data_IF_864106258484
#
_entry.id   IF_864106258484
#
_cell.length_a   1.000
_cell.length_b   1.000
_cell.length_c   1.000
_cell.angle_alpha   90.00
_cell.angle_beta   90.00
_cell.angle_gamma   90.00
#
_symmetry.space_group_name_H-M   'P 1'
#
loop_
_entity.id
_entity.type
_entity.pdbx_description
1 polymer ?
2 polymer ?
3 non-polymer ?
4 water ?
#
# COMPACT_ATOMS: atom_id res chain seq x y z
N UNK A 1 24.76 1.60 3.52
CA UNK A 1 24.22 0.61 4.45
C UNK A 1 22.70 0.63 4.47
N UNK A 2 22.13 -0.50 4.91
CA UNK A 2 20.68 -0.61 5.02
C UNK A 2 20.14 0.26 6.15
N UNK A 3 20.93 0.45 7.21
CA UNK A 3 20.49 1.28 8.33
C UNK A 3 20.26 2.71 7.89
N UNK A 4 21.22 3.28 7.15
CA UNK A 4 21.05 4.64 6.65
C UNK A 4 19.86 4.75 5.71
N UNK A 5 19.58 3.69 4.95
CA UNK A 5 18.38 3.68 4.12
C UNK A 5 17.13 3.77 4.98
N UNK A 6 17.08 2.99 6.06
CA UNK A 6 15.92 3.00 6.94
C UNK A 6 15.82 4.30 7.73
N UNK A 7 16.95 4.97 7.97
CA UNK A 7 16.91 6.29 8.60
C UNK A 7 16.28 7.32 7.67
N UNK A 8 16.60 7.26 6.38
CA UNK A 8 15.96 8.15 5.42
C UNK A 8 14.48 7.81 5.24
N UNK A 9 14.13 6.52 5.31
CA UNK A 9 12.72 6.15 5.26
C UNK A 9 11.94 6.71 6.44
N UNK A 10 12.51 6.63 7.64
CA UNK A 10 11.83 7.13 8.82
C UNK A 10 11.64 8.64 8.75
N UNK A 11 12.61 9.37 8.21
CA UNK A 11 12.43 10.80 7.95
C UNK A 11 11.30 11.04 6.95
N UNK A 12 11.20 10.19 5.93
CA UNK A 12 10.14 10.35 4.93
C UNK A 12 8.76 10.11 5.55
N UNK A 13 8.66 9.14 6.46
CA UNK A 13 7.36 8.81 7.04
C UNK A 13 6.84 9.95 7.90
N UNK A 14 7.72 10.62 8.64
CA UNK A 14 7.27 11.73 9.47
C UNK A 14 6.89 12.94 8.64
N UNK A 15 7.42 13.06 7.42
CA UNK A 15 7.11 14.20 6.57
C UNK A 15 5.95 13.96 5.61
N UNK A 16 5.61 12.71 5.33
CA UNK A 16 4.64 12.44 4.27
C UNK A 16 3.54 11.50 4.72
N UNK A 17 3.90 10.35 5.29
CA UNK A 17 2.87 9.43 5.74
C UNK A 17 2.07 10.02 6.90
N UNK A 18 2.75 10.63 7.87
CA UNK A 18 2.05 11.19 9.03
C UNK A 18 1.03 12.26 8.64
N UNK A 19 1.37 13.27 7.83
CA UNK A 19 0.32 14.25 7.45
C UNK A 19 -0.88 13.62 6.77
N UNK A 20 -0.66 12.65 5.88
CA UNK A 20 -1.79 12.01 5.20
C UNK A 20 -2.65 11.21 6.16
N UNK A 21 -2.03 10.50 7.11
CA UNK A 21 -2.79 9.72 8.08
C UNK A 21 -3.47 10.59 9.14
N UNK A 22 -2.91 11.76 9.46
CA UNK A 22 -3.62 12.70 10.33
C UNK A 22 -4.92 13.15 9.68
N UNK A 23 -4.87 13.44 8.37
CA UNK A 23 -6.10 13.73 7.63
C UNK A 23 -7.06 12.56 7.69
N UNK A 24 -6.55 11.34 7.49
CA UNK A 24 -7.43 10.17 7.46
C UNK A 24 -8.15 9.98 8.79
N UNK A 25 -7.48 10.27 9.91
CA UNK A 25 -8.11 10.16 11.22
C UNK A 25 -9.27 11.12 11.39
N UNK A 26 -9.13 12.36 10.91
CA UNK A 26 -10.22 13.32 11.00
C UNK A 26 -11.40 12.91 10.13
N UNK A 27 -11.12 12.51 8.89
CA UNK A 27 -12.18 11.98 8.03
C UNK A 27 -12.84 10.75 8.67
N UNK A 28 -12.05 9.91 9.33
CA UNK A 28 -12.60 8.71 9.95
C UNK A 28 -13.50 9.03 11.14
N UNK A 29 -13.29 10.17 11.79
CA UNK A 29 -14.11 10.55 12.93
C UNK A 29 -15.38 11.29 12.53
N UNK A 30 -15.32 12.08 11.45
CA UNK A 30 -16.54 12.68 10.92
C UNK A 30 -17.52 11.61 10.46
N UNK A 31 -17.02 10.57 9.79
CA UNK A 31 -17.86 9.56 9.17
C UNK A 31 -18.00 8.28 9.98
N UNK A 32 -17.25 8.13 11.06
CA UNK A 32 -17.32 6.91 11.86
C UNK A 32 -16.88 5.66 11.12
N UNK A 33 -15.85 5.77 10.28
CA UNK A 33 -15.37 4.67 9.46
C UNK A 33 -13.92 4.33 9.78
N UNK A 34 -13.55 3.06 9.76
CA UNK A 34 -12.15 2.68 10.03
C UNK A 34 -11.25 3.04 8.86
N UNK A 35 -9.95 3.00 9.12
CA UNK A 35 -8.95 3.46 8.18
C UNK A 35 -8.25 2.25 7.58
N UNK A 36 -8.11 2.25 6.25
CA UNK A 36 -7.31 1.27 5.53
C UNK A 36 -6.14 2.01 4.89
N UNK A 37 -4.93 1.54 5.17
CA UNK A 37 -3.71 2.18 4.71
C UNK A 37 -3.28 1.58 3.37
N UNK A 38 -3.13 2.43 2.37
CA UNK A 38 -2.79 2.01 1.02
C UNK A 38 -1.36 2.46 0.71
N UNK A 39 -0.48 1.49 0.43
CA UNK A 39 0.95 1.75 0.26
C UNK A 39 1.34 1.39 -1.17
N UNK A 40 1.89 2.36 -1.90
CA UNK A 40 2.55 2.06 -3.17
C UNK A 40 4.03 1.85 -2.90
N UNK A 41 4.60 0.83 -3.53
CA UNK A 41 5.96 0.38 -3.23
C UNK A 41 6.78 0.52 -4.50
N UNK A 42 7.90 1.25 -4.40
CA UNK A 42 8.80 1.37 -5.54
C UNK A 42 9.60 0.09 -5.71
N UNK A 43 9.91 -0.28 -6.95
CA UNK A 43 10.65 -1.53 -7.19
C UNK A 43 12.16 -1.34 -7.11
N UNK A 44 12.63 -0.50 -6.19
CA UNK A 44 14.05 -0.14 -6.16
C UNK A 44 14.79 -0.72 -4.96
N UNK A 45 14.24 -1.74 -4.31
CA UNK A 45 14.98 -2.27 -3.17
C UNK A 45 16.04 -3.28 -3.62
N UNK A 46 17.19 -3.29 -2.93
CA UNK A 46 18.24 -4.26 -3.27
C UNK A 46 17.93 -5.68 -2.86
N UNK A 47 17.00 -5.90 -1.94
CA UNK A 47 16.67 -7.24 -1.52
C UNK A 47 15.26 -7.24 -0.97
N UNK A 48 14.64 -8.42 -0.97
CA UNK A 48 13.31 -8.55 -0.40
C UNK A 48 13.32 -8.38 1.11
N UNK A 49 14.45 -8.67 1.77
CA UNK A 49 14.50 -8.46 3.21
C UNK A 49 14.46 -6.98 3.56
N UNK A 50 15.17 -6.14 2.80
CA UNK A 50 15.06 -4.71 3.07
C UNK A 50 13.66 -4.20 2.74
N UNK A 51 13.07 -4.67 1.65
CA UNK A 51 11.69 -4.33 1.34
C UNK A 51 10.76 -4.69 2.49
N UNK A 52 10.91 -5.90 3.05
CA UNK A 52 10.03 -6.33 4.13
C UNK A 52 10.21 -5.44 5.35
N UNK A 53 11.46 -5.14 5.71
CA UNK A 53 11.72 -4.28 6.87
C UNK A 53 11.12 -2.89 6.67
N UNK A 54 11.30 -2.31 5.48
CA UNK A 54 10.77 -0.98 5.21
C UNK A 54 9.25 -0.97 5.31
N UNK A 55 8.59 -1.98 4.74
CA UNK A 55 7.13 -2.06 4.78
C UNK A 55 6.62 -2.31 6.18
N UNK A 56 7.35 -3.11 6.96
CA UNK A 56 6.98 -3.32 8.36
C UNK A 56 7.02 -2.01 9.14
N UNK A 57 8.05 -1.20 8.92
CA UNK A 57 8.13 0.11 9.54
C UNK A 57 6.95 1.00 9.14
N UNK A 58 6.67 1.08 7.84
CA UNK A 58 5.60 1.95 7.38
C UNK A 58 4.25 1.54 7.97
N UNK A 59 4.00 0.23 8.05
CA UNK A 59 2.73 -0.27 8.58
C UNK A 59 2.67 -0.10 10.09
N UNK A 60 3.77 -0.39 10.79
CA UNK A 60 3.80 -0.19 12.24
C UNK A 60 3.67 1.29 12.60
N UNK A 61 4.27 2.17 11.79
CA UNK A 61 4.06 3.60 11.95
C UNK A 61 2.58 3.94 11.84
N UNK A 62 1.90 3.39 10.82
CA UNK A 62 0.49 3.70 10.61
C UNK A 62 -0.39 3.16 11.73
N UNK A 63 -0.07 1.97 12.24
CA UNK A 63 -0.75 1.46 13.43
C UNK A 63 -0.57 2.39 14.62
N UNK A 64 0.65 2.91 14.79
CA UNK A 64 0.96 3.74 15.95
C UNK A 64 0.15 5.03 15.93
N UNK A 65 0.08 5.71 14.79
CA UNK A 65 -0.56 7.02 14.77
C UNK A 65 -2.03 6.99 14.32
N UNK A 66 -2.49 5.91 13.68
CA UNK A 66 -3.86 5.93 13.16
C UNK A 66 -4.63 4.62 13.36
N UNK A 67 -4.13 3.67 14.15
CA UNK A 67 -4.89 2.46 14.50
C UNK A 67 -5.52 1.80 13.27
N UNK A 68 -4.77 1.72 12.17
CA UNK A 68 -5.35 1.25 10.92
C UNK A 68 -5.89 -0.17 11.09
N UNK A 69 -6.96 -0.48 10.36
CA UNK A 69 -7.54 -1.81 10.44
C UNK A 69 -6.87 -2.79 9.48
N UNK A 70 -6.49 -2.33 8.30
CA UNK A 70 -5.84 -3.18 7.31
C UNK A 70 -4.90 -2.31 6.49
N UNK A 71 -4.05 -2.98 5.72
CA UNK A 71 -3.12 -2.31 4.81
C UNK A 71 -3.18 -2.99 3.46
N UNK A 72 -3.29 -2.20 2.40
CA UNK A 72 -3.21 -2.69 1.03
C UNK A 72 -1.88 -2.22 0.44
N UNK A 73 -1.03 -3.16 0.07
CA UNK A 73 0.28 -2.88 -0.48
C UNK A 73 0.21 -3.12 -1.98
N UNK A 74 0.47 -2.07 -2.77
CA UNK A 74 0.53 -2.16 -4.23
C UNK A 74 1.99 -2.26 -4.62
N UNK A 75 2.41 -3.46 -4.98
CA UNK A 75 3.80 -3.76 -5.26
C UNK A 75 4.05 -3.61 -6.75
N UNK A 76 4.73 -2.54 -7.14
CA UNK A 76 5.09 -2.36 -8.54
C UNK A 76 6.10 -3.42 -8.95
N UNK A 77 5.82 -4.11 -10.06
CA UNK A 77 6.69 -5.18 -10.54
C UNK A 77 6.96 -5.00 -12.03
N UNK A 78 8.23 -4.89 -12.40
CA UNK A 78 8.60 -4.74 -13.81
C UNK A 78 8.82 -6.12 -14.42
N UNK A 79 7.70 -6.77 -14.76
CA UNK A 79 7.74 -8.11 -15.31
C UNK A 79 6.34 -8.62 -15.54
N UNK A 80 6.19 -9.95 -15.53
CA UNK A 80 4.90 -10.53 -15.87
C UNK A 80 3.96 -10.58 -14.66
N UNK A 81 2.67 -10.74 -14.94
CA UNK A 81 1.70 -10.87 -13.87
C UNK A 81 1.95 -12.12 -13.03
N UNK A 82 2.41 -13.20 -13.66
CA UNK A 82 2.67 -14.43 -12.91
C UNK A 82 3.75 -14.22 -11.86
N UNK A 83 4.86 -13.58 -12.25
CA UNK A 83 5.92 -13.27 -11.30
C UNK A 83 5.43 -12.31 -10.22
N UNK A 84 4.61 -11.33 -10.62
CA UNK A 84 4.12 -10.32 -9.69
C UNK A 84 3.22 -10.93 -8.63
N UNK A 85 2.39 -11.90 -9.02
CA UNK A 85 1.52 -12.53 -8.04
C UNK A 85 2.30 -13.40 -7.06
N UNK A 86 3.35 -14.08 -7.53
CA UNK A 86 4.20 -14.83 -6.62
C UNK A 86 4.94 -13.92 -5.65
N UNK A 87 5.51 -12.82 -6.15
CA UNK A 87 6.22 -11.91 -5.24
C UNK A 87 5.27 -11.30 -4.22
N UNK A 88 4.03 -11.01 -4.61
CA UNK A 88 3.06 -10.46 -3.68
C UNK A 88 2.73 -11.45 -2.57
N UNK A 89 2.60 -12.74 -2.90
CA UNK A 89 2.30 -13.73 -1.88
C UNK A 89 3.43 -13.85 -0.87
N UNK A 90 4.67 -13.83 -1.34
CA UNK A 90 5.80 -13.85 -0.41
C UNK A 90 5.76 -12.65 0.53
N UNK A 91 5.59 -11.44 -0.02
CA UNK A 91 5.57 -10.24 0.82
C UNK A 91 4.39 -10.28 1.77
N UNK A 92 3.23 -10.74 1.29
CA UNK A 92 2.05 -10.76 2.15
C UNK A 92 2.26 -11.70 3.33
N UNK A 93 2.91 -12.84 3.11
CA UNK A 93 3.17 -13.76 4.21
C UNK A 93 4.03 -13.10 5.28
N UNK A 94 5.09 -12.40 4.86
CA UNK A 94 5.96 -11.71 5.81
C UNK A 94 5.20 -10.65 6.60
N UNK A 95 4.40 -9.83 5.92
CA UNK A 95 3.79 -8.69 6.59
C UNK A 95 2.69 -9.12 7.55
N UNK A 96 1.90 -10.12 7.16
CA UNK A 96 0.86 -10.63 8.05
C UNK A 96 1.45 -11.14 9.36
N UNK A 97 2.52 -11.93 9.28
CA UNK A 97 3.15 -12.46 10.47
C UNK A 97 3.80 -11.36 11.31
N UNK A 98 4.27 -10.29 10.68
CA UNK A 98 5.06 -9.29 11.38
C UNK A 98 4.22 -8.15 11.95
N UNK A 99 3.15 -7.74 11.27
CA UNK A 99 2.41 -6.54 11.67
C UNK A 99 1.15 -6.83 12.47
N UNK A 100 0.66 -8.07 12.48
CA UNK A 100 -0.50 -8.40 13.28
C UNK A 100 -1.84 -7.88 12.79
N UNK A 101 -1.92 -7.33 11.59
CA UNK A 101 -3.18 -6.86 11.02
C UNK A 101 -3.38 -7.52 9.67
N UNK A 102 -4.57 -7.35 9.12
CA UNK A 102 -4.87 -7.88 7.79
C UNK A 102 -4.07 -7.11 6.75
N UNK A 103 -3.30 -7.81 5.94
CA UNK A 103 -2.54 -7.19 4.87
C UNK A 103 -2.91 -7.85 3.56
N UNK A 104 -3.24 -7.04 2.57
CA UNK A 104 -3.49 -7.47 1.20
C UNK A 104 -2.36 -6.92 0.35
N UNK A 105 -1.59 -7.80 -0.28
CA UNK A 105 -0.50 -7.38 -1.16
C UNK A 105 -0.88 -7.77 -2.58
N UNK A 106 -0.83 -6.79 -3.48
CA UNK A 106 -1.21 -6.95 -4.88
C UNK A 106 0.00 -6.60 -5.75
N UNK A 107 0.39 -7.52 -6.63
CA UNK A 107 1.45 -7.22 -7.59
C UNK A 107 0.85 -6.49 -8.78
N UNK A 108 1.51 -5.42 -9.21
CA UNK A 108 1.01 -4.57 -10.29
C UNK A 108 2.10 -4.43 -11.35
N UNK A 109 1.77 -4.76 -12.59
CA UNK A 109 2.68 -4.63 -13.72
C UNK A 109 2.32 -3.39 -14.54
N UNK A 110 3.20 -2.95 -15.45
CA UNK A 110 2.86 -1.75 -16.24
C UNK A 110 1.56 -1.88 -17.02
N UNK A 111 1.29 -3.07 -17.56
CA UNK A 111 0.07 -3.30 -18.32
C UNK A 111 -1.19 -3.17 -17.48
N UNK A 112 -1.09 -3.30 -16.15
CA UNK A 112 -2.25 -3.13 -15.29
C UNK A 112 -2.70 -1.68 -15.20
N UNK A 113 -1.92 -0.75 -15.73
CA UNK A 113 -2.31 0.64 -15.74
C UNK A 113 -3.39 0.99 -16.74
N UNK A 114 -3.78 0.05 -17.61
CA UNK A 114 -4.91 0.30 -18.50
C UNK A 114 -6.15 0.58 -17.67
N UNK A 115 -6.91 1.61 -18.05
CA UNK A 115 -8.07 1.99 -17.25
C UNK A 115 -9.02 0.81 -17.06
N UNK A 116 -9.11 -0.08 -18.05
CA UNK A 116 -9.98 -1.24 -17.91
C UNK A 116 -9.42 -2.26 -16.94
N UNK A 117 -8.10 -2.38 -16.85
CA UNK A 117 -7.49 -3.29 -15.88
C UNK A 117 -7.42 -2.68 -14.49
N UNK A 118 -7.34 -1.35 -14.41
CA UNK A 118 -7.47 -0.66 -13.14
C UNK A 118 -8.81 -0.99 -12.49
N UNK A 119 -9.89 -0.98 -13.28
CA UNK A 119 -11.21 -1.30 -12.75
C UNK A 119 -11.25 -2.72 -12.19
N UNK A 120 -10.62 -3.67 -12.89
CA UNK A 120 -10.59 -5.05 -12.41
C UNK A 120 -9.93 -5.13 -11.04
N UNK A 121 -8.69 -4.64 -10.95
CA UNK A 121 -7.94 -4.72 -9.70
C UNK A 121 -8.65 -3.97 -8.58
N UNK A 122 -9.24 -2.82 -8.90
CA UNK A 122 -10.02 -2.08 -7.91
C UNK A 122 -11.17 -2.92 -7.37
N UNK A 123 -11.96 -3.52 -8.28
CA UNK A 123 -13.06 -4.39 -7.86
C UNK A 123 -12.56 -5.49 -6.93
N UNK A 124 -11.47 -6.16 -7.31
CA UNK A 124 -10.93 -7.23 -6.49
C UNK A 124 -10.48 -6.73 -5.12
N UNK A 125 -9.88 -5.53 -5.07
CA UNK A 125 -9.37 -5.03 -3.79
C UNK A 125 -10.52 -4.65 -2.86
N UNK A 126 -11.52 -3.94 -3.39
CA UNK A 126 -12.63 -3.51 -2.55
C UNK A 126 -13.43 -4.70 -2.03
N UNK A 127 -13.58 -5.75 -2.84
CA UNK A 127 -14.30 -6.93 -2.37
C UNK A 127 -13.56 -7.60 -1.22
N UNK A 128 -12.23 -7.74 -1.34
CA UNK A 128 -11.44 -8.30 -0.24
C UNK A 128 -11.53 -7.42 1.01
N UNK A 129 -11.54 -6.10 0.83
CA UNK A 129 -11.66 -5.20 1.97
C UNK A 129 -13.03 -5.31 2.62
N UNK A 130 -14.08 -5.50 1.82
CA UNK A 130 -15.42 -5.67 2.37
C UNK A 130 -15.52 -6.91 3.24
N UNK A 131 -14.77 -7.97 2.92
CA UNK A 131 -14.74 -9.16 3.78
C UNK A 131 -14.09 -8.86 5.12
N UNK A 132 -13.08 -8.00 5.13
CA UNK A 132 -12.41 -7.70 6.39
C UNK A 132 -13.27 -6.79 7.26
N UNK A 133 -14.11 -5.97 6.65
CA UNK A 133 -14.95 -5.03 7.39
C UNK A 133 -16.31 -5.60 7.76
N UNK A 134 -16.85 -6.52 6.95
CA UNK A 134 -18.23 -6.97 7.11
C UNK A 134 -18.44 -8.46 6.88
N UNK A 135 -17.39 -9.23 6.61
CA UNK A 135 -17.54 -10.66 6.38
C UNK A 135 -16.44 -11.50 7.01
N UNK B 1 -0.94 4.71 -22.35
CA UNK B 1 -0.60 3.58 -21.49
C UNK B 1 0.56 3.91 -20.57
N UNK B 2 0.69 3.14 -19.49
CA UNK B 2 1.81 3.30 -18.57
C UNK B 2 3.06 2.65 -19.14
N UNK B 3 4.18 3.35 -19.03
CA UNK B 3 5.46 2.79 -19.43
C UNK B 3 6.16 2.07 -18.29
N UNK B 4 5.82 2.38 -17.04
CA UNK B 4 6.49 1.79 -15.89
C UNK B 4 5.46 1.21 -14.93
N UNK B 5 5.93 0.33 -14.06
CA UNK B 5 5.03 -0.27 -13.08
C UNK B 5 4.63 0.73 -12.01
N UNK B 6 5.47 1.75 -11.78
CA UNK B 6 5.15 2.79 -10.81
C UNK B 6 4.02 3.68 -11.31
N UNK B 7 3.97 3.93 -12.62
CA UNK B 7 2.81 4.63 -13.18
C UNK B 7 1.53 3.86 -12.90
N UNK B 8 1.56 2.54 -13.09
CA UNK B 8 0.36 1.74 -12.89
C UNK B 8 -0.10 1.76 -11.43
N UNK B 9 0.83 1.58 -10.47
CA UNK B 9 0.40 1.58 -9.07
C UNK B 9 -0.16 2.95 -8.66
N UNK B 10 0.43 4.03 -9.18
CA UNK B 10 -0.10 5.36 -8.88
C UNK B 10 -1.51 5.53 -9.43
N UNK B 11 -1.74 5.12 -10.68
CA UNK B 11 -3.09 5.19 -11.23
C UNK B 11 -4.07 4.35 -10.41
N UNK B 12 -3.65 3.16 -9.99
CA UNK B 12 -4.54 2.30 -9.23
C UNK B 12 -4.89 2.93 -7.88
N UNK B 13 -3.88 3.41 -7.15
CA UNK B 13 -4.13 4.01 -5.85
C UNK B 13 -5.01 5.25 -5.98
N UNK B 14 -4.76 6.07 -7.01
CA UNK B 14 -5.57 7.26 -7.21
C UNK B 14 -7.03 6.90 -7.47
N UNK B 15 -7.26 5.87 -8.29
CA UNK B 15 -8.63 5.46 -8.58
C UNK B 15 -9.32 4.93 -7.33
N UNK B 16 -8.61 4.15 -6.52
CA UNK B 16 -9.20 3.62 -5.29
C UNK B 16 -9.60 4.74 -4.34
N UNK B 17 -8.73 5.74 -4.18
CA UNK B 17 -9.05 6.85 -3.29
C UNK B 17 -10.22 7.66 -3.86
N UNK B 18 -10.15 8.00 -5.14
CA UNK B 18 -11.15 8.88 -5.74
C UNK B 18 -12.42 8.16 -6.17
N UNK B 19 -12.61 6.90 -5.78
CA UNK B 19 -13.86 6.20 -6.06
C UNK B 19 -14.50 5.61 -4.82
N UNK B 20 -13.97 5.87 -3.63
CA UNK B 20 -14.40 5.19 -2.42
C UNK B 20 -14.95 6.16 -1.38
N UNK B 21 -15.50 7.29 -1.82
CA UNK B 21 -16.04 8.26 -0.88
C UNK B 21 -17.20 7.67 -0.09
N UNK B 22 -18.00 6.82 -0.71
CA UNK B 22 -19.12 6.17 -0.04
C UNK B 22 -18.79 4.73 0.36
N UNK B 23 -17.52 4.36 0.34
CA UNK B 23 -17.08 3.05 0.81
C UNK B 23 -17.02 3.02 2.33
N UNK B 24 -17.03 1.82 2.88
CA UNK B 24 -17.03 1.61 4.32
C UNK B 24 -15.72 1.81 5.04
N UNK B 25 -14.66 2.26 4.37
CA UNK B 25 -13.43 2.61 5.07
C UNK B 25 -12.84 3.86 4.45
N UNK B 26 -12.06 4.59 5.25
CA UNK B 26 -11.23 5.68 4.76
C UNK B 26 -9.97 5.07 4.15
N UNK B 27 -9.70 5.37 2.89
CA UNK B 27 -8.48 4.93 2.23
C UNK B 27 -7.47 6.06 2.23
N UNK B 28 -6.26 5.77 2.70
CA UNK B 28 -5.18 6.75 2.80
C UNK B 28 -3.96 6.20 2.08
N UNK B 29 -3.51 6.92 1.06
CA UNK B 29 -2.44 6.48 0.17
C UNK B 29 -1.10 7.11 0.55
N UNK B 30 -0.06 6.27 0.69
CA UNK B 30 1.30 6.73 0.93
C UNK B 30 2.27 5.87 0.12
N UNK B 31 3.48 6.40 -0.08
CA UNK B 31 4.48 5.81 -0.96
C UNK B 31 5.70 5.37 -0.16
N UNK B 32 6.30 4.24 -0.53
CA UNK B 32 7.49 3.73 0.15
C UNK B 32 8.55 3.39 -0.90
N UNK B 33 9.70 4.05 -0.81
CA UNK B 33 10.84 3.76 -1.66
C UNK B 33 12.01 3.26 -0.83
N UNK B 34 13.07 2.82 -1.52
CA UNK B 34 14.17 2.13 -0.84
C UNK B 34 15.17 3.08 -0.21
N UNK B 35 15.35 4.28 -0.76
CA UNK B 35 16.34 5.25 -0.27
C UNK B 35 17.76 4.68 -0.27
N UNK B 36 18.04 3.70 -1.14
CA UNK B 36 19.35 3.07 -1.25
C UNK B 36 20.02 3.45 -2.56
N UNK B 37 21.25 2.98 -2.72
CA UNK B 37 21.96 3.07 -3.99
C UNK B 37 21.19 2.35 -5.08
X LIG C 1 -6.69 19.67 15.81
X LIG C 1 -5.68 18.56 15.72
X LIG C 1 -6.00 20.98 15.65
X LIG C 1 -7.71 19.50 14.72
X LIG C 1 -7.37 19.61 17.14
X LIG D 1 5.05 6.38 -17.69
X LIG D 1 4.72 7.43 -16.67
X LIG D 1 6.20 6.84 -18.52
X LIG D 1 5.42 5.11 -16.98
X LIG D 1 3.86 6.12 -18.56
#
# INVERSE_FOLDING_TARGET
NEEEALEKLKKYLKENEKPKLEEAKKEAEEKGKPIVHLITVEPDFPSKELLIKALTLAIKFAKEIANIKAAVVLLAHEGSREEAEKEAKEIQEALTKETGIEVIVVGVTPEDGDEEKIQELANEIKNKLSKILHGKEYDP
KCNTATCATQRLANFLVHSSNNFGAILSSTNVGSNTY
SO4 S O1 O2 O3 O4
SO4 S O1 O2 O3 O4
#
